data_IF_593502940094
#
_entry.id   IF_593502940094
#
_cell.length_a   1.000
_cell.length_b   1.000
_cell.length_c   1.000
_cell.angle_alpha   90.00
_cell.angle_beta   90.00
_cell.angle_gamma   90.00
#
_symmetry.space_group_name_H-M   'P 1'
#
loop_
_entity.id
_entity.type
_entity.pdbx_description
1 polymer ?
#
# COMPACT_ATOMS: atom_id res chain seq x y z
N UNK A 1 -28.82 -7.26 -8.39
CA UNK A 1 -28.55 -5.78 -8.50
C UNK A 1 -26.68 -5.74 -8.18
N UNK A 2 -26.19 -5.73 -9.64
CA UNK A 2 -24.26 -5.32 -9.06
C UNK A 2 -24.66 -4.18 -7.87
N UNK A 3 -24.30 -4.11 -7.24
CA UNK A 3 -23.42 -3.23 -6.54
C UNK A 3 -22.95 -1.95 -7.09
N UNK A 4 -22.98 -0.73 -7.44
CA UNK A 4 -22.14 0.08 -7.87
C UNK A 4 -20.26 0.39 -7.03
N UNK A 5 -19.62 0.07 -7.77
CA UNK A 5 -18.45 0.60 -6.78
C UNK A 5 -17.64 1.59 -6.25
N UNK A 6 -17.50 1.88 -5.08
CA UNK A 6 -17.00 3.11 -4.40
C UNK A 6 -16.57 4.27 -5.26
N UNK A 7 -16.45 5.49 -4.72
CA UNK A 7 -15.50 6.42 -5.73
C UNK A 7 -14.01 5.77 -5.74
N UNK A 8 -13.51 5.37 -4.65
CA UNK A 8 -11.97 4.69 -4.40
C UNK A 8 -11.48 3.10 -4.71
N UNK A 9 -12.73 2.53 -5.49
CA UNK A 9 -12.72 0.99 -5.75
C UNK A 9 -11.76 0.65 -6.85
N UNK A 10 -11.28 1.13 -7.77
CA UNK A 10 -10.02 1.25 -8.23
C UNK A 10 -8.58 1.70 -8.08
N UNK A 11 -8.35 2.25 -6.73
CA UNK A 11 -7.26 2.67 -6.20
C UNK A 11 -6.26 1.38 -5.42
N UNK A 12 -5.01 1.97 -5.65
CA UNK A 12 -4.17 0.19 -5.31
C UNK A 12 -3.97 0.21 -3.62
N UNK A 13 -4.55 1.12 -3.41
CA UNK A 13 -5.45 0.40 -1.81
C UNK A 13 -6.71 -0.38 -1.43
N UNK A 14 -7.35 -0.46 -2.26
CA UNK A 14 -8.45 -0.84 -2.35
C UNK A 14 -8.41 -2.54 -3.11
N UNK A 15 -7.81 -2.50 -4.02
CA UNK A 15 -7.09 -3.57 -4.98
C UNK A 15 -6.18 -4.88 -3.70
N UNK A 16 -5.15 -3.46 -3.26
CA UNK A 16 -4.30 -4.66 -2.53
C UNK A 16 -4.80 -5.72 -1.10
N UNK A 17 -5.74 -4.42 -0.58
CA UNK A 17 -6.68 -4.78 0.67
C UNK A 17 -7.49 -6.01 0.35
N UNK A 18 -8.26 -6.42 -0.76
CA UNK A 18 -8.93 -7.17 -1.14
C UNK A 18 -8.38 -8.66 -1.57
N UNK A 19 -7.08 -7.82 -2.02
CA UNK A 19 -6.22 -9.19 -2.40
C UNK A 19 -5.79 -10.14 -0.94
N UNK A 20 -4.79 -9.06 -0.07
CA UNK A 20 -4.86 -9.40 1.20
C UNK A 20 -5.87 -10.24 2.31
N UNK A 21 -6.79 -9.39 2.37
CA UNK A 21 -8.22 -10.07 2.94
C UNK A 21 -8.39 -11.78 2.18
N UNK A 22 -8.29 -11.98 0.60
CA UNK A 22 -8.30 -13.38 0.79
C UNK A 22 -7.10 -14.09 1.06
N UNK A 23 -6.28 -13.75 0.75
CA UNK A 23 -4.63 -14.39 1.49
C UNK A 23 -4.94 -15.09 3.00
N UNK A 24 -5.59 -14.34 3.36
CA UNK A 24 -5.61 -14.45 5.10
C UNK A 24 -6.98 -14.99 5.68
N UNK A 25 -7.87 -15.87 4.25
CA UNK A 25 -9.42 -16.12 5.02
C UNK A 25 -9.25 -17.05 5.28
N UNK A 26 -7.69 -17.64 5.66
CA UNK A 26 -8.04 -19.40 6.23
C UNK A 26 -7.23 -18.92 8.17
N UNK A 27 -6.67 -17.89 8.40
CA UNK A 27 -6.14 -17.54 9.95
C UNK A 27 -7.41 -16.65 10.62
N UNK A 28 -7.65 -15.53 9.65
CA UNK A 28 -8.57 -14.53 10.25
C UNK A 28 -10.19 -14.17 9.48
N UNK A 29 -11.14 -13.81 9.89
CA UNK A 29 -12.08 -13.29 9.31
C UNK A 29 -11.93 -11.86 9.00
N UNK A 30 -12.87 -11.45 7.71
CA UNK A 30 -12.73 -9.73 7.39
C UNK A 30 -13.41 -8.88 9.45
N UNK A 31 -14.22 -9.17 9.85
CA UNK A 31 -14.71 -9.06 10.96
C UNK A 31 -13.81 -8.58 12.22
N UNK A 32 -12.82 -10.17 12.17
CA UNK A 32 -11.77 -10.05 13.31
C UNK A 32 -10.18 -9.38 12.92
N UNK A 33 -10.21 -8.79 11.57
CA UNK A 33 -9.00 -7.63 11.31
C UNK A 33 -9.84 -6.60 11.59
N UNK A 34 -11.02 -6.33 11.02
CA UNK A 34 -11.53 -4.99 11.28
C UNK A 34 -11.73 -4.76 13.19
N UNK A 35 -12.33 -5.25 13.66
CA UNK A 35 -11.53 -5.48 15.70
C UNK A 35 -10.14 -5.26 15.58
N UNK A 36 -9.05 -5.91 15.51
CA UNK A 36 -7.96 -5.97 15.61
C UNK A 36 -7.22 -4.36 15.10
N UNK A 37 -8.03 -3.92 14.19
CA UNK A 37 -7.27 -2.68 13.27
C UNK A 37 -8.14 -1.59 14.42
N UNK A 38 -9.13 -1.88 15.45
CA UNK A 38 -9.71 -0.90 16.08
C UNK A 38 -10.85 -0.10 15.70
N UNK A 39 -11.51 -0.64 14.61
CA UNK A 39 -13.04 0.15 13.67
C UNK A 39 -14.07 -0.16 14.27
N UNK A 40 -14.51 0.34 14.88
CA UNK A 40 -15.75 0.57 15.22
C UNK A 40 -16.70 -0.17 14.56
N UNK A 41 -16.77 -0.36 13.25
CA UNK A 41 -17.84 -0.54 12.62
C UNK A 41 -16.97 -2.07 11.97
N UNK A 42 -17.68 -2.87 12.03
CA UNK A 42 -17.15 -4.14 11.55
C UNK A 42 -17.07 -4.30 10.29
N UNK A 43 -18.31 -3.45 9.16
CA UNK A 43 -17.97 -3.59 7.86
C UNK A 43 -16.86 -2.77 7.10
N UNK A 44 -15.85 -2.32 8.20
CA UNK A 44 -15.34 -1.09 7.34
C UNK A 44 -14.01 -2.09 6.49
N UNK A 45 -13.73 -3.12 6.89
CA UNK A 45 -12.96 -3.49 5.82
C UNK A 45 -13.36 -3.90 4.20
N UNK A 46 -14.68 -4.19 4.67
CA UNK A 46 -15.36 -4.29 2.85
C UNK A 46 -15.77 -3.07 2.49
N UNK A 47 -15.90 -2.09 3.08
CA UNK A 47 -15.66 -1.01 2.65
C UNK A 47 -14.99 -0.19 2.08
N UNK A 48 -13.45 0.04 2.81
CA UNK A 48 -12.33 -0.16 2.20
C UNK A 48 -11.87 -0.74 1.37
N UNK A 49 -12.06 -2.00 1.05
CA UNK A 49 -11.72 -2.75 -0.30
C UNK A 49 -12.60 -2.68 -1.43
N UNK A 50 -13.83 -2.46 -1.13
CA UNK A 50 -14.89 -1.58 -2.63
C UNK A 50 -14.89 -0.29 -2.66
N UNK A 51 -13.96 0.80 -1.80
CA UNK A 51 -13.71 1.94 -2.25
C UNK A 51 -14.52 2.69 -1.99
N UNK A 52 -15.34 2.65 -0.74
CA UNK A 52 -17.00 3.36 -0.26
C UNK A 52 -15.98 4.22 0.57
N UNK A 53 -15.01 4.00 0.69
CA UNK A 53 -14.10 5.23 2.24
C UNK A 53 -12.62 4.98 2.23
N UNK A 54 -12.21 6.02 2.42
CA UNK A 54 -10.64 6.10 2.14
C UNK A 54 -9.78 5.17 3.53
N UNK A 55 -8.78 4.91 3.83
CA UNK A 55 -7.87 4.75 4.82
C UNK A 55 -7.54 6.07 5.77
N UNK A 56 -8.07 5.85 7.34
CA UNK A 56 -7.74 7.23 7.79
C UNK A 56 -6.30 6.66 8.35
N UNK A 57 -5.04 7.91 7.84
CA UNK A 57 -3.87 7.96 8.31
C UNK A 57 -3.64 7.37 9.34
N UNK A 58 -4.30 7.91 10.61
CA UNK A 58 -4.19 7.31 12.45
C UNK A 58 -4.56 5.82 12.35
N UNK A 59 -5.29 4.87 11.14
CA UNK A 59 -5.18 3.77 11.30
C UNK A 59 -4.17 2.97 10.40
N UNK A 60 -3.65 3.30 9.89
CA UNK A 60 -2.64 2.72 8.87
C UNK A 60 -1.61 1.77 10.00
N UNK A 61 -0.89 1.91 11.21
CA UNK A 61 -0.11 1.41 12.11
C UNK A 61 -1.10 0.12 12.24
N UNK A 62 -2.71 0.33 13.14
CA UNK A 62 -3.24 -1.02 13.33
C UNK A 62 -3.54 -1.32 12.87
N UNK A 63 -4.11 -1.50 11.06
CA UNK A 63 -4.78 -2.18 10.09
C UNK A 63 -3.50 -3.06 9.65
N UNK A 64 -2.51 -2.14 9.54
CA UNK A 64 -1.27 -3.09 9.19
C UNK A 64 -0.73 -4.36 9.90
N UNK A 65 -0.52 -3.77 11.20
CA UNK A 65 -0.71 -5.09 12.29
C UNK A 65 -1.34 -6.22 12.11
N UNK A 66 -2.69 -6.15 12.00
CA UNK A 66 -3.74 -6.64 12.20
C UNK A 66 -4.05 -7.69 10.58
N UNK A 67 -3.27 -7.01 9.10
CA UNK A 67 -3.29 -7.84 8.02
C UNK A 67 -1.95 -8.10 8.36
N UNK A 68 -0.78 -8.23 9.19
CA UNK A 68 0.35 -8.53 9.11
C UNK A 68 1.31 -8.14 7.69
N UNK A 69 1.29 -7.65 7.48
CA UNK A 69 1.82 -6.50 6.55
C UNK A 69 2.35 -5.01 6.96
N UNK A 70 3.62 -4.45 6.02
CA UNK A 70 4.54 -3.80 6.17
C UNK A 70 3.67 -2.13 6.23
N UNK A 71 3.55 -1.22 7.75
CA UNK A 71 2.80 -0.52 7.89
C UNK A 71 3.42 0.66 6.47
N UNK A 72 4.44 0.99 6.36
CA UNK A 72 5.15 2.04 5.21
C UNK A 72 4.66 2.00 3.97
N UNK A 73 4.38 0.77 3.40
CA UNK A 73 3.77 0.38 2.06
C UNK A 73 2.51 0.67 2.21
N UNK A 74 1.42 0.12 3.33
CA UNK A 74 0.35 0.63 3.64
C UNK A 74 0.05 1.92 3.48
N UNK A 75 0.99 2.67 4.34
CA UNK A 75 1.07 3.89 4.52
C UNK A 75 0.92 4.87 3.12
N UNK A 76 2.03 3.80 2.04
CA UNK A 76 1.92 4.57 1.01
C UNK A 76 1.22 4.73 -0.06
N UNK A 77 0.03 3.69 -0.11
CA UNK A 77 -1.20 3.61 -0.71
C UNK A 77 -2.21 4.27 -0.12
N UNK A 78 -2.70 4.66 1.02
CA UNK A 78 -3.26 5.67 1.93
C UNK A 78 -3.19 6.66 0.87
N UNK A 79 -1.83 7.21 1.20
CA UNK A 79 -1.96 8.65 0.92
C UNK A 79 -1.56 8.56 -0.93
N UNK A 80 -1.66 8.27 -1.60
CA UNK A 80 -2.10 7.65 -3.23
C UNK A 80 -3.70 7.76 -3.48
N UNK A 81 -4.29 7.84 -2.63
CA UNK A 81 -5.80 7.27 -2.38
C UNK A 81 -6.11 8.78 -3.33
N UNK A 82 -6.75 8.90 -4.07
CA UNK A 82 -7.48 10.31 -4.70
C UNK A 82 -8.03 11.23 -3.89
N UNK A 83 -8.04 12.82 -3.70
CA UNK A 83 -8.38 13.76 -2.48
C UNK A 83 -6.97 13.39 -1.61
N UNK A 84 -5.97 12.88 -1.90
CA UNK A 84 -4.78 12.90 -0.54
C UNK A 84 -3.65 13.66 -1.09
N UNK A 85 -4.08 14.29 -2.25
CA UNK A 85 -2.24 14.77 -3.34
C UNK A 85 -1.79 16.04 -2.36
N UNK A 86 -2.12 16.90 -1.65
CA UNK A 86 -1.45 17.43 -0.46
C UNK A 86 -0.76 16.80 0.80
N UNK A 87 -1.58 16.00 1.05
CA UNK A 87 -1.28 14.99 2.41
C UNK A 87 0.47 14.26 1.90
N UNK A 88 0.28 13.74 0.31
CA UNK A 88 1.54 12.72 -0.54
C UNK A 88 2.68 13.78 -0.22
N UNK A 89 2.00 15.40 -0.78
CA UNK A 89 3.28 16.56 -1.04
C UNK A 89 4.02 16.57 0.00
N UNK A 90 3.58 16.76 1.44
CA UNK A 90 4.12 17.02 2.67
C UNK A 90 4.87 15.83 2.95
N UNK A 91 4.43 14.65 2.83
CA UNK A 91 5.27 13.30 3.76
C UNK A 91 6.56 13.12 2.45
N UNK A 92 6.59 13.53 1.11
CA UNK A 92 7.21 13.53 0.58
C UNK A 92 8.23 14.80 0.44
N UNK A 93 8.02 16.00 0.97
CA UNK A 93 8.56 17.04 1.53
C UNK A 93 9.67 16.56 3.13
N UNK A 94 8.71 16.09 3.99
CA UNK A 94 8.95 16.82 5.23
C UNK A 94 10.08 14.96 5.41
N UNK A 95 9.73 14.52 4.56
CA UNK A 95 10.01 13.02 5.01
C UNK A 95 11.44 12.02 4.04
N UNK A 96 10.80 12.41 2.70
CA UNK A 96 11.47 12.21 1.81
C UNK A 96 10.58 10.64 1.56
N UNK A 97 11.30 9.69 0.47
CA UNK A 97 10.32 8.62 0.02
C UNK A 97 10.15 7.64 0.99
N UNK A 98 8.83 7.18 1.60
CA UNK A 98 8.75 6.52 1.99
C UNK A 98 8.61 4.62 1.47
N UNK A 99 10.10 4.07 1.66
CA UNK A 99 10.27 2.69 1.54
C UNK A 99 9.85 1.46 2.41
N UNK A 100 9.22 0.78 2.37
CA UNK A 100 8.80 -0.50 2.69
C UNK A 100 9.89 -1.54 2.86
N UNK A 101 10.39 -2.62 3.53
CA UNK A 101 11.21 -3.36 3.66
C UNK A 101 11.40 -3.91 2.46
N UNK A 102 10.31 -4.44 1.69
CA UNK A 102 10.50 -5.30 0.51
C UNK A 102 11.55 -4.37 -0.54
N UNK A 103 10.94 -2.93 -0.42
CA UNK A 103 11.60 -1.95 -1.42
C UNK A 103 13.09 -1.91 -1.04
N UNK A 104 13.45 -2.27 0.44
CA UNK A 104 14.70 -2.06 0.79
C UNK A 104 15.54 -2.95 0.44
N UNK A 105 14.44 -4.03 0.53
CA UNK A 105 15.88 -5.09 -0.71
C UNK A 105 15.97 -5.19 -1.93
N UNK A 106 15.13 -4.33 -2.83
CA UNK A 106 15.29 -3.65 -3.95
C UNK A 106 16.88 -2.62 -3.90
N UNK A 107 16.82 -1.90 -3.15
CA UNK A 107 17.39 -0.80 -2.74
C UNK A 107 19.16 -1.47 -2.41
N UNK A 108 19.02 -2.39 -1.82
CA UNK A 108 20.24 -3.60 -1.60
C UNK A 108 20.56 -3.85 -3.18
N UNK A 109 19.64 -4.88 -3.69
CA UNK A 109 20.05 -5.10 -4.69
C UNK A 109 20.65 -4.32 -5.79
N UNK A 110 20.19 -2.98 -5.69
CA UNK A 110 20.49 -1.95 -6.61
C UNK A 110 22.10 -1.40 -5.97
N UNK A 111 22.37 -1.02 -5.08
CA UNK A 111 24.08 -0.94 -4.07
C UNK A 111 24.60 -2.30 -4.68
N UNK A 112 24.50 -3.54 -4.40
CA UNK A 112 25.51 -4.15 -4.92
C UNK A 112 25.56 -4.17 -6.19
N UNK A 113 24.35 -4.26 -7.10
CA UNK A 113 24.57 -4.64 -9.02
C UNK A 113 25.59 -3.17 -9.10
N UNK A 114 25.34 -1.71 -8.29
CA UNK A 114 26.18 -0.40 -8.72
C UNK A 114 27.50 -0.48 -8.00
N UNK A 115 28.09 -1.49 -7.27
CA UNK A 115 29.00 -1.84 -6.46
C UNK A 115 29.27 -0.32 -4.96
N UNK A 116 27.62 -0.07 -4.72
CA UNK A 116 27.43 0.91 -3.95
C UNK A 116 27.95 2.18 -4.50
N UNK A 117 28.17 2.52 -5.85
CA UNK A 117 28.14 3.38 -6.83
C UNK A 117 26.78 4.56 -6.25
N UNK A 118 26.32 5.81 -6.82
CA UNK A 118 25.69 6.36 -7.24
C UNK A 118 25.36 6.90 -8.64
N UNK A 119 24.72 5.98 -9.52
CA UNK A 119 24.36 5.96 -10.71
C UNK A 119 23.00 6.46 -11.05
N UNK A 120 22.99 7.65 -11.88
CA UNK A 120 21.70 8.00 -12.34
C UNK A 120 20.90 6.65 -12.86
N UNK A 121 19.70 6.92 -13.09
CA UNK A 121 18.78 5.84 -13.60
C UNK A 121 18.85 6.42 -15.18
N UNK A 122 19.38 5.46 -15.92
CA UNK A 122 19.06 6.31 -17.93
C UNK A 122 17.93 5.47 -18.09
N UNK A 123 17.44 5.30 -19.50
CA UNK A 123 15.98 5.09 -19.77
C UNK A 123 16.93 3.24 -19.91
N UNK A 124 18.09 3.13 -20.49
CA UNK A 124 18.23 1.50 -20.68
C UNK A 124 17.60 1.17 -19.16
N UNK A 125 18.37 1.52 -18.22
CA UNK A 125 18.27 0.52 -16.90
C UNK A 125 16.72 1.12 -16.39
N UNK A 126 16.28 1.67 -16.82
CA UNK A 126 14.41 2.02 -16.46
C UNK A 126 13.96 1.11 -17.34
N UNK A 127 14.03 0.66 -18.27
CA UNK A 127 13.36 -0.18 -18.82
C UNK A 127 13.72 -1.80 -18.57
N UNK A 128 15.06 -2.04 -18.08
CA UNK A 128 15.48 -3.11 -18.19
C UNK A 128 14.58 -3.48 -16.28
N UNK A 129 14.65 -2.55 -15.50
CA UNK A 129 13.58 -2.61 -14.29
C UNK A 129 12.28 -3.24 -14.84
N UNK A 130 11.37 -2.34 -15.40
CA UNK A 130 10.22 -2.92 -16.01
C UNK A 130 9.89 -3.60 -16.54
N UNK A 131 10.35 -4.68 -17.46
CA UNK A 131 10.47 -5.39 -17.89
C UNK A 131 10.51 -6.53 -16.80
N UNK A 132 11.37 -6.62 -15.19
CA UNK A 132 10.81 -7.85 -14.47
C UNK A 132 9.85 -7.56 -14.24
N UNK A 133 8.93 -6.48 -13.98
CA UNK A 133 7.36 -6.28 -13.32
C UNK A 133 6.60 -6.89 -14.83
N UNK A 134 7.04 -6.85 -16.52
CA UNK A 134 6.00 -7.56 -17.39
C UNK A 134 5.67 -5.68 -17.70
N UNK A 135 6.20 -4.50 -17.35
CA UNK A 135 6.12 -3.62 -18.12
C UNK A 135 6.62 -3.03 -19.19
#
# INVERSE_FOLDING_TARGET
MARKPGPHATSDLAIYLDRRILELRHKKTQRDIAIAAGFTNPNMLSMLKNGDTKLAVDRVATLAAALEVDPKYLLRLALAQDGNETMFRIYDEVIGTVVSHNEVGWLEVLREASGNSDPAVTTRARSTILSIFGK
#
